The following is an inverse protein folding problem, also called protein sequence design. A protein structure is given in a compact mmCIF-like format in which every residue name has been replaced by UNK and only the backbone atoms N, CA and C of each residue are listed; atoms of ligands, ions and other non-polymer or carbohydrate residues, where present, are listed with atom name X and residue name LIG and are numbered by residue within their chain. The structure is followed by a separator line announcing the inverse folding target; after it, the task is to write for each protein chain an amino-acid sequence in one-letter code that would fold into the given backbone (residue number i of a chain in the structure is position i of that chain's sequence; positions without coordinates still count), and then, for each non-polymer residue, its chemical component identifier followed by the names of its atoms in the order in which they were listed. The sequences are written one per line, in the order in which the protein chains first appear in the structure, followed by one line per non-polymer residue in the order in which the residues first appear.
data_IF_674100381126
#
_entry.id   IF_674100381126
#
_cell.length_a   1.000
_cell.length_b   1.000
_cell.length_c   1.000
_cell.angle_alpha   90.00
_cell.angle_beta   90.00
_cell.angle_gamma   90.00
#
_symmetry.space_group_name_H-M   'P 1'
#
loop_
_entity.id
_entity.type
_entity.pdbx_description
1 polymer ?
#
# COMPACT_ATOMS: atom_id res chain seq x y z
N UNK A 1 2.59 -6.18 19.17
CA UNK A 1 3.06 -5.77 17.93
C UNK A 1 2.79 -5.42 16.75
N UNK A 2 2.66 -3.92 16.44
CA UNK A 2 2.31 -3.60 15.43
C UNK A 2 3.43 -3.61 13.79
N UNK A 3 2.59 -4.48 12.65
CA UNK A 3 2.71 -4.78 11.50
C UNK A 3 2.50 -4.13 10.27
N UNK A 4 3.34 -3.46 9.13
CA UNK A 4 2.26 -3.22 8.36
C UNK A 4 2.59 -3.96 6.88
N UNK A 5 1.90 -3.89 6.18
CA UNK A 5 1.83 -4.22 4.72
C UNK A 5 2.36 -3.54 3.82
N UNK A 6 3.59 -3.86 3.51
CA UNK A 6 4.23 -2.81 2.08
C UNK A 6 3.88 -3.20 0.84
N UNK A 7 3.75 -1.97 0.17
CA UNK A 7 3.40 -1.64 -1.06
C UNK A 7 4.04 -2.20 -2.17
N UNK A 8 5.34 -1.91 -1.77
CA UNK A 8 6.72 -2.19 -2.50
C UNK A 8 7.35 -3.62 -2.94
N UNK A 9 6.89 -4.43 -2.29
CA UNK A 9 6.69 -5.68 -2.79
C UNK A 9 5.70 -6.96 -3.57
N UNK A 10 4.74 -5.64 -4.24
CA UNK A 10 3.63 -5.85 -4.62
C UNK A 10 3.10 -4.95 -5.93
N UNK A 11 4.06 -4.99 -6.54
CA UNK A 11 4.31 -4.37 -7.92
C UNK A 11 2.83 -3.96 -8.74
N UNK A 12 2.55 -5.31 -9.28
CA UNK A 12 1.22 -5.51 -9.73
C UNK A 12 0.16 -6.50 -9.01
N UNK A 13 0.11 -5.40 -7.77
CA UNK A 13 -1.03 -5.30 -7.12
C UNK A 13 -2.14 -4.48 -7.20
N UNK A 14 -3.38 -3.96 -7.88
CA UNK A 14 -4.65 -3.34 -7.37
C UNK A 14 -4.67 -2.89 -5.61
N UNK A 15 -5.10 -1.48 -5.63
CA UNK A 15 -5.40 -1.63 -4.36
C UNK A 15 -6.06 -1.89 -3.50
N UNK A 16 -7.23 -3.09 -3.99
CA UNK A 16 -8.16 -3.79 -3.38
C UNK A 16 -7.46 -5.33 -3.23
N UNK A 17 -6.75 -5.50 -3.86
CA UNK A 17 -5.81 -6.96 -3.39
C UNK A 17 -5.20 -6.38 -2.00
N UNK A 18 -4.28 -5.21 -2.26
CA UNK A 18 -3.06 -5.05 -0.99
C UNK A 18 -4.06 -4.80 0.17
N UNK A 19 -5.50 -4.15 0.11
CA UNK A 19 -6.52 -3.79 1.40
C UNK A 19 -6.58 -5.29 1.98
N UNK A 20 -7.10 -6.40 0.75
CA UNK A 20 -8.09 -7.74 1.30
C UNK A 20 -6.56 -8.68 1.70
N UNK A 21 -5.61 -8.45 1.00
CA UNK A 21 -4.63 -9.30 1.73
C UNK A 21 -4.02 -8.43 3.02
N UNK A 22 -3.91 -7.39 3.41
CA UNK A 22 -3.44 -7.03 4.90
C UNK A 22 -4.56 -6.76 5.60
N UNK A 23 -5.89 -7.25 5.41
CA UNK A 23 -7.05 -7.70 6.60
C UNK A 23 -6.81 -8.78 6.80
N UNK A 24 -6.93 -10.00 5.70
CA UNK A 24 -7.22 -11.11 5.57
C UNK A 24 -5.93 -12.04 6.26
N UNK A 25 -4.62 -10.67 6.15
CA UNK A 25 -3.24 -12.08 7.07
C UNK A 25 -3.01 -10.65 8.30
N UNK A 26 -4.16 -10.04 8.78
CA UNK A 26 -4.21 -9.49 9.74
C UNK A 26 -3.26 -8.33 10.25
N UNK A 27 -2.59 -8.32 9.48
CA UNK A 27 -1.50 -6.76 9.65
C UNK A 27 -2.69 -5.58 9.99
N UNK A 28 -1.31 -4.79 10.59
CA UNK A 28 -2.26 -3.30 11.56
C UNK A 28 -2.17 -2.01 10.59
N UNK A 29 -1.55 -1.89 9.75
CA UNK A 29 -1.35 -1.09 8.62
C UNK A 29 -1.63 -1.19 7.33
N UNK A 30 -1.09 -0.16 6.31
CA UNK A 30 -0.45 -0.20 5.14
C UNK A 30 0.78 0.43 4.94
N UNK A 31 1.69 0.21 4.50
CA UNK A 31 2.81 1.00 3.93
C UNK A 31 2.77 1.21 2.82
N UNK A 32 2.48 2.62 2.29
CA UNK A 32 2.24 3.30 0.93
C UNK A 32 3.68 3.86 0.33
N UNK A 33 3.89 2.88 -0.86
CA UNK A 33 5.49 3.66 -1.20
C UNK A 33 5.19 4.05 -2.47
N UNK A 34 4.42 3.34 -3.61
CA UNK A 34 3.52 3.12 -4.59
C UNK A 34 2.35 2.19 -4.56
N UNK A 35 1.50 2.97 -5.74
CA UNK A 35 0.47 1.91 -6.16
C UNK A 35 0.25 1.92 -7.43
N UNK A 36 0.42 0.59 -7.84
CA UNK A 36 0.43 -0.13 -9.40
C UNK A 36 1.22 0.67 -9.96
N UNK A 37 1.43 1.56 -11.18
CA UNK A 37 2.61 2.18 -11.97
C UNK A 37 3.05 3.45 -11.32
N UNK A 38 2.74 3.90 -10.44
CA UNK A 38 3.19 5.22 -9.74
C UNK A 38 3.62 4.76 -8.24
N UNK A 39 5.27 4.61 -8.35
CA UNK A 39 6.19 4.19 -7.40
C UNK A 39 6.18 5.31 -6.58
N UNK A 40 5.94 6.97 -6.70
CA UNK A 40 6.06 7.72 -6.15
C UNK A 40 5.04 8.06 -5.09
N UNK A 41 4.50 7.82 -4.39
CA UNK A 41 3.65 8.27 -3.45
C UNK A 41 3.26 9.93 -3.00
N UNK A 42 4.73 10.36 -3.11
CA UNK A 42 4.09 11.97 -2.81
C UNK A 42 3.39 12.70 -4.49
N UNK A 43 3.46 11.83 -5.19
CA UNK A 43 2.61 12.46 -6.14
C UNK A 43 1.10 12.44 -5.92
N UNK A 44 0.18 11.41 -5.08
CA UNK A 44 -0.76 11.28 -4.41
C UNK A 44 -1.47 11.97 -3.67
N UNK A 45 -2.71 12.17 -2.92
CA UNK A 45 -3.43 12.87 -2.20
C UNK A 45 -2.74 12.23 -0.73
N UNK A 46 -2.77 12.99 0.55
CA UNK A 46 -2.86 13.94 0.72
C UNK A 46 -1.99 15.24 0.44
N UNK A 47 -0.63 14.92 -0.44
CA UNK A 47 0.79 15.13 -0.29
C UNK A 47 1.09 15.82 -1.59
N UNK A 48 -0.22 16.22 -2.43
CA UNK A 48 0.12 17.42 -3.57
C UNK A 48 -1.60 17.40 -3.78
N UNK A 49 -1.80 19.24 -3.95
CA UNK A 49 -2.71 19.41 -4.00
C UNK A 49 -3.94 19.24 -5.40
#
# INVERSE_FOLDING_TARGET
MKIAFSTLGCPDFSWTDIYSMAKDLGFNGIEVRGLGSEIFAIKAQPFTE
#
